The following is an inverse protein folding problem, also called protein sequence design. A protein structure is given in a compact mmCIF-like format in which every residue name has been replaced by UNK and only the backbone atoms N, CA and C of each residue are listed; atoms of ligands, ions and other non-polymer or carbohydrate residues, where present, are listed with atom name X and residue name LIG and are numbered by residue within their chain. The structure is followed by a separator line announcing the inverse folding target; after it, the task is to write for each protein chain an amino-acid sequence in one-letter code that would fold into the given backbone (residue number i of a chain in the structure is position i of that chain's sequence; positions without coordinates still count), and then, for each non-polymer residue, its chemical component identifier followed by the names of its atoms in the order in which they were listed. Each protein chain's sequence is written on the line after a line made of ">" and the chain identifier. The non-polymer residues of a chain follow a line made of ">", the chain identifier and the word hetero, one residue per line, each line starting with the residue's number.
data_IF_848064088136
#
_entry.id   IF_848064088136
#
_cell.length_a   1.000
_cell.length_b   1.000
_cell.length_c   1.000
_cell.angle_alpha   90.00
_cell.angle_beta   90.00
_cell.angle_gamma   90.00
#
_symmetry.space_group_name_H-M   'P 1'
#
loop_
_entity.id
_entity.type
_entity.pdbx_description
1 polymer ?
#
# COMPACT_ATOMS: atom_id res chain seq x y z
N UNK A 1 -2.86 -22.19 6.20
CA UNK A 1 -2.51 -20.48 6.67
C UNK A 1 -1.24 -20.30 6.23
N UNK A 2 -0.94 -18.92 6.11
CA UNK A 2 0.47 -18.27 5.70
C UNK A 2 0.78 -17.17 6.57
N UNK A 3 1.93 -16.90 7.31
CA UNK A 3 2.27 -16.18 7.78
C UNK A 3 3.76 -15.59 6.52
N UNK A 4 3.68 -14.09 6.23
CA UNK A 4 4.05 -13.50 5.20
C UNK A 4 4.74 -12.59 6.33
N UNK A 5 5.87 -12.44 6.36
CA UNK A 5 7.17 -11.62 6.61
C UNK A 5 7.74 -10.34 5.40
N UNK A 6 6.78 -9.38 6.15
CA UNK A 6 6.93 -8.02 5.01
C UNK A 6 7.86 -6.83 5.52
N UNK A 7 8.63 -6.19 5.40
CA UNK A 7 9.32 -4.72 5.42
C UNK A 7 8.19 -3.87 5.16
N UNK A 8 7.50 -4.04 4.60
CA UNK A 8 6.10 -3.19 3.91
C UNK A 8 5.25 -2.94 4.17
N UNK A 9 4.88 -1.55 4.62
CA UNK A 9 3.07 -1.25 5.46
C UNK A 9 2.16 -1.26 4.70
N UNK A 10 2.31 -1.80 3.55
CA UNK A 10 1.21 -2.00 2.52
C UNK A 10 1.79 -3.17 1.64
N UNK A 11 1.36 -4.27 1.71
CA UNK A 11 1.49 -5.34 0.82
C UNK A 11 1.10 -5.10 -0.74
N UNK A 12 0.00 -3.94 -1.18
CA UNK A 12 -0.25 -4.03 -2.58
C UNK A 12 1.31 -3.07 -3.17
N UNK A 13 2.45 -2.68 -2.42
CA UNK A 13 3.38 -1.85 -2.59
C UNK A 13 4.63 -3.15 -3.48
N UNK A 14 4.21 -4.19 -2.68
CA UNK A 14 5.10 -5.13 -2.90
C UNK A 14 5.00 -6.03 -4.46
N UNK A 15 4.25 -5.46 -5.35
CA UNK A 15 4.18 -5.86 -6.90
C UNK A 15 3.40 -4.93 -7.48
N UNK A 16 3.91 -4.52 -8.68
CA UNK A 16 2.80 -3.71 -10.01
C UNK A 16 2.02 -4.95 -10.20
N UNK A 17 1.43 -5.39 -9.89
CA UNK A 17 0.71 -6.42 -10.27
C UNK A 17 -0.60 -6.76 -9.17
N UNK A 18 -2.10 -6.90 -9.70
CA UNK A 18 -2.98 -6.65 -8.50
C UNK A 18 -2.62 -8.27 -7.41
N UNK A 19 -1.94 -7.94 -6.39
CA UNK A 19 -1.21 -8.69 -6.03
C UNK A 19 -2.40 -10.09 -4.92
N UNK A 20 -3.15 -10.91 -5.51
CA UNK A 20 -3.99 -11.94 -5.20
C UNK A 20 -3.14 -12.50 -3.83
N UNK A 21 -3.43 -12.23 -2.74
CA UNK A 21 -3.21 -13.00 -1.76
C UNK A 21 -4.15 -14.40 -1.08
N UNK A 22 -3.37 -15.56 -1.15
CA UNK A 22 -4.18 -16.68 -0.79
C UNK A 22 -5.15 -16.11 0.15
N UNK A 23 -6.21 -16.44 0.62
CA UNK A 23 -7.07 -16.89 1.48
C UNK A 23 -6.30 -17.00 2.84
N UNK A 24 -7.12 -16.83 3.80
CA UNK A 24 -6.07 -17.03 5.60
C UNK A 24 -4.41 -16.73 5.64
N UNK A 25 -4.04 -15.71 5.04
CA UNK A 25 -2.92 -15.39 5.16
C UNK A 25 -2.91 -13.79 5.90
N UNK A 26 -1.80 -14.48 6.72
CA UNK A 26 -1.64 -13.49 8.22
C UNK A 26 -0.11 -12.38 7.47
N UNK A 27 -0.33 -11.49 7.77
CA UNK A 27 0.71 -10.54 7.89
C UNK A 27 1.93 -10.10 9.01
N UNK A 28 3.06 -10.28 9.14
CA UNK A 28 3.73 -9.65 10.30
C UNK A 28 5.09 -9.24 9.90
N UNK A 29 4.79 -7.81 10.31
CA UNK A 29 6.12 -6.84 9.67
C UNK A 29 7.37 -7.75 10.46
N UNK A 30 8.50 -7.23 9.66
CA UNK A 30 10.07 -7.63 9.74
C UNK A 30 9.91 -7.06 11.37
N UNK A 31 10.10 -5.79 11.48
CA UNK A 31 10.17 -4.99 12.51
C UNK A 31 9.61 -5.59 14.20
N UNK A 32 8.34 -6.23 14.18
CA UNK A 32 8.08 -7.48 14.82
C UNK A 32 8.36 -8.51 15.13
N UNK A 33 9.34 -9.16 14.28
CA UNK A 33 9.63 -10.87 14.31
C UNK A 33 10.52 -10.78 15.52
N UNK A 34 11.30 -9.86 16.09
CA UNK A 34 11.85 -9.95 17.22
C UNK A 34 11.12 -9.70 18.28
N UNK A 35 9.89 -9.55 18.46
CA UNK A 35 8.69 -9.63 19.86
C UNK A 35 8.23 -10.92 19.58
N UNK A 36 8.77 -11.53 20.46
CA UNK A 36 8.17 -12.96 20.71
C UNK A 36 6.38 -13.30 20.83
N UNK A 37 5.94 -12.44 21.79
CA UNK A 37 4.62 -11.93 21.94
C UNK A 37 4.04 -11.77 20.30
N UNK A 38 4.20 -10.95 19.46
CA UNK A 38 3.82 -10.52 17.91
C UNK A 38 4.26 -11.79 17.19
N UNK A 39 5.14 -12.21 17.37
CA UNK A 39 5.65 -13.35 16.57
C UNK A 39 4.41 -14.91 16.77
N UNK A 40 4.23 -15.19 17.85
CA UNK A 40 3.88 -16.19 18.69
C UNK A 40 2.31 -15.75 18.34
N UNK A 41 1.46 -14.73 18.24
CA UNK A 41 0.24 -14.03 17.65
C UNK A 41 -0.25 -14.16 16.56
N UNK A 42 0.83 -14.10 15.51
CA UNK A 42 0.53 -14.34 14.08
C UNK A 42 0.31 -15.74 13.94
N UNK A 43 1.51 -16.44 14.59
CA UNK A 43 1.33 -18.00 14.56
C UNK A 43 0.03 -18.40 14.93
N UNK A 44 -0.60 -18.02 16.25
CA UNK A 44 -2.08 -18.53 17.06
C UNK A 44 -2.89 -17.81 16.10
N UNK A 45 -3.04 -16.55 15.17
CA UNK A 45 -4.24 -16.00 14.43
C UNK A 45 -3.87 -16.57 13.06
N UNK A 46 -2.30 -17.31 12.35
CA UNK A 46 -2.45 -18.12 11.72
C UNK A 46 -3.04 -19.27 11.25
N UNK A 47 -2.95 -20.54 12.60
CA UNK A 47 -3.89 -21.56 13.10
C UNK A 47 -5.22 -21.04 12.82
N UNK A 48 -5.56 -20.25 14.05
CA UNK A 48 -7.50 -19.97 13.89
C UNK A 48 -7.94 -19.79 12.98
N UNK A 49 -7.38 -19.29 11.89
CA UNK A 49 -7.86 -18.80 10.08
C UNK A 49 -7.87 -20.31 9.31
N UNK A 50 -7.79 -21.41 9.80
CA UNK A 50 -7.36 -23.03 9.04
C UNK A 50 -8.76 -23.43 9.52
N UNK A 51 -9.25 -22.93 11.12
CA UNK A 51 -10.78 -23.69 11.66
C UNK A 51 -11.80 -22.68 10.93
N UNK A 52 -11.96 -21.61 10.72
CA UNK A 52 -13.12 -20.97 10.59
C UNK A 52 -13.05 -20.52 9.01
N UNK A 53 -13.54 -21.08 8.39
CA UNK A 53 -13.95 -21.04 6.72
C UNK A 53 -15.04 -20.04 6.70
N UNK A 54 -15.54 -19.13 6.95
CA UNK A 54 -15.69 -18.00 6.72
C UNK A 54 -14.72 -16.88 6.50
N UNK A 55 -15.13 -16.29 5.47
CA UNK A 55 -14.33 -15.61 4.17
C UNK A 55 -14.03 -13.77 4.87
N UNK A 56 -14.39 -13.18 5.54
CA UNK A 56 -14.40 -11.52 6.28
C UNK A 56 -13.53 -11.27 7.32
N UNK A 57 -12.49 -12.07 7.96
CA UNK A 57 -11.37 -11.54 8.60
C UNK A 57 -9.95 -11.57 8.47
N UNK A 58 -9.56 -11.69 6.80
CA UNK A 58 -8.14 -11.43 6.94
C UNK A 58 -7.57 -10.19 6.52
N UNK A 59 -8.91 -9.44 6.50
CA UNK A 59 -8.37 -7.72 6.34
C UNK A 59 -7.59 -6.98 7.26
N UNK A 60 -7.68 -7.05 8.47
CA UNK A 60 -8.06 -6.29 10.09
C UNK A 60 -6.98 -5.91 10.01
N UNK A 61 -5.96 -6.40 9.79
CA UNK A 61 -4.18 -6.48 9.97
C UNK A 61 -3.62 -5.49 9.22
N UNK A 62 -3.73 -5.73 7.79
CA UNK A 62 -3.91 -4.45 6.90
C UNK A 62 -4.00 -3.11 6.69
N UNK A 63 -5.53 -3.27 7.41
CA UNK A 63 -6.14 -2.32 7.46
C UNK A 63 -5.96 -1.22 8.05
N UNK A 64 -5.22 -0.83 9.19
CA UNK A 64 -5.24 0.57 10.08
C UNK A 64 -4.18 1.24 9.46
N UNK A 65 -3.05 0.98 8.34
CA UNK A 65 -2.59 2.14 8.05
C UNK A 65 -2.69 2.98 6.68
N UNK A 66 -3.83 2.29 5.41
CA UNK A 66 -4.34 2.73 4.08
C UNK A 66 -5.84 2.63 3.80
N UNK A 67 -6.30 2.40 4.84
CA UNK A 67 -8.16 2.35 4.68
C UNK A 67 -8.47 2.99 4.05
N UNK A 68 -7.82 4.25 3.03
CA UNK A 68 -8.74 5.23 2.13
C UNK A 68 -8.22 5.15 0.58
N UNK A 69 -7.01 4.35 0.77
CA UNK A 69 -6.44 4.02 -0.78
C UNK A 69 -7.22 3.28 -1.41
N UNK A 70 -7.60 3.43 -2.67
CA UNK A 70 -8.01 2.51 -3.56
C UNK A 70 -7.04 1.43 -4.51
N UNK A 71 -7.22 0.33 -4.87
CA UNK A 71 -5.84 -0.55 -5.79
C UNK A 71 -5.30 0.27 -6.94
N UNK A 72 -6.37 1.23 -7.42
CA UNK A 72 -5.64 2.53 -8.36
C UNK A 72 -5.21 3.39 -7.92
N UNK A 73 -5.44 3.62 -6.81
CA UNK A 73 -4.89 5.26 -5.81
C UNK A 73 -3.38 4.78 -5.47
N UNK A 74 -2.94 3.44 -5.09
CA UNK A 74 -1.85 2.75 -5.08
C UNK A 74 -0.92 2.39 -6.35
N UNK A 75 -1.52 1.76 -7.19
CA UNK A 75 -1.20 1.94 -8.40
C UNK A 75 -0.31 3.25 -8.99
N UNK A 76 -1.37 4.42 -8.93
CA UNK A 76 -1.09 5.89 -9.16
C UNK A 76 0.45 6.70 -7.94
N UNK A 77 0.17 6.13 -7.17
CA UNK A 77 1.18 6.51 -6.39
C UNK A 77 2.79 5.94 -6.51
N UNK A 78 2.38 4.38 -7.26
CA UNK A 78 3.29 4.06 -7.62
C UNK A 78 3.72 4.27 -8.61
N UNK A 79 3.42 4.81 -9.86
CA UNK A 79 3.46 5.19 -10.96
C UNK A 79 4.19 6.92 -11.33
N UNK A 80 4.19 7.68 -10.01
CA UNK A 80 4.74 8.55 -9.16
C UNK A 80 5.85 8.36 -9.10
N UNK A 81 6.13 7.72 -7.67
CA UNK A 81 7.07 7.36 -7.14
C UNK A 81 8.46 6.94 -8.26
N UNK A 82 7.93 6.17 -9.59
CA UNK A 82 9.07 5.24 -10.10
C UNK A 82 9.26 6.86 -11.42
N UNK A 83 8.63 7.64 -10.89
CA UNK A 83 9.27 8.89 -11.79
C UNK A 83 8.76 9.04 -13.25
N UNK A 84 7.50 8.44 -13.54
CA UNK A 84 6.78 8.32 -14.67
C UNK A 84 5.84 9.75 -15.03
N UNK A 85 5.98 10.23 -16.02
CA UNK A 85 5.32 11.71 -15.96
C UNK A 85 4.17 11.54 -15.74
N UNK A 86 3.58 12.72 -15.86
CA UNK A 86 1.81 12.63 -16.21
C UNK A 86 1.04 12.25 -17.57
N UNK A 87 1.64 12.76 -18.67
CA UNK A 87 1.39 12.44 -20.07
C UNK A 87 1.11 11.09 -20.36
N UNK A 88 2.65 9.99 -19.89
CA UNK A 88 2.25 9.13 -19.75
C UNK A 88 1.70 8.18 -18.62
N UNK A 89 2.11 8.59 -17.75
CA UNK A 89 0.42 7.54 -16.81
C UNK A 89 -0.75 8.01 -17.78
N UNK A 90 -1.55 8.96 -18.10
CA UNK A 90 -2.82 9.47 -18.52
C UNK A 90 -2.50 8.15 -20.16
N UNK A 91 -1.56 8.21 -20.71
CA UNK A 91 -1.68 7.70 -22.18
C UNK A 91 -1.61 6.16 -21.67
N UNK A 92 -1.21 5.51 -20.76
CA UNK A 92 -1.03 4.17 -20.05
C UNK A 92 -2.38 3.89 -19.23
N UNK A 93 -2.94 4.82 -18.46
CA UNK A 93 -4.49 4.58 -18.33
C UNK A 93 -5.46 4.52 -19.30
N UNK A 94 -5.52 5.29 -20.50
CA UNK A 94 -6.37 5.64 -21.33
C UNK A 94 -7.28 6.76 -21.03
N UNK A 95 -6.29 7.65 -19.93
CA UNK A 95 -7.05 9.07 -19.77
C UNK A 95 -6.60 10.49 -20.14
N UNK A 96 -7.11 11.48 -19.98
CA UNK A 96 -6.39 12.61 -20.79
C UNK A 96 -5.52 13.61 -19.01
N UNK A 97 -4.21 13.84 -19.67
CA UNK A 97 -3.31 14.67 -19.21
C UNK A 97 -3.83 15.49 -18.04
N UNK A 98 -5.28 16.47 -17.93
CA UNK A 98 -5.91 16.64 -17.04
C UNK A 98 -6.36 15.91 -16.09
N UNK A 99 -7.20 14.71 -16.39
CA UNK A 99 -7.61 14.00 -15.62
C UNK A 99 -6.57 13.13 -15.02
N UNK A 100 -5.45 12.74 -14.83
CA UNK A 100 -4.32 12.22 -14.72
C UNK A 100 -3.95 13.61 -13.33
N UNK A 101 -3.53 14.88 -13.60
CA UNK A 101 -3.34 15.69 -12.73
C UNK A 101 -4.49 16.00 -11.30
N UNK A 102 -5.76 15.96 -11.90
CA UNK A 102 -7.13 15.71 -10.86
C UNK A 102 -7.29 14.91 -10.12
N UNK A 103 -6.58 13.35 -10.85
CA UNK A 103 -6.26 12.22 -9.80
C UNK A 103 -5.16 12.32 -9.07
N UNK A 104 -3.96 12.75 -9.53
CA UNK A 104 -2.90 13.06 -8.39
C UNK A 104 -2.84 13.75 -7.16
N UNK A 105 -4.00 15.14 -7.51
CA UNK A 105 -3.99 15.90 -6.55
C UNK A 105 -5.48 15.52 -5.14
N UNK A 106 -6.26 14.73 -6.03
CA UNK A 106 -7.38 13.92 -5.23
C UNK A 106 -6.39 12.89 -3.80
N UNK A 107 -5.39 12.48 -4.39
CA UNK A 107 -4.52 10.97 -3.94
C UNK A 107 -3.62 12.25 -3.44
N UNK A 108 -3.38 13.44 -3.35
CA UNK A 108 -2.47 13.98 -2.67
C UNK A 108 -3.04 14.56 -1.56
N UNK A 109 -4.72 15.21 -1.31
CA UNK A 109 -5.50 15.12 -0.39
C UNK A 109 -5.33 14.05 0.39
N UNK A 110 -5.62 12.77 -0.25
CA UNK A 110 -5.89 11.94 0.93
C UNK A 110 -4.96 11.53 1.69
N UNK A 111 -3.90 11.30 1.33
CA UNK A 111 -2.43 10.89 2.03
C UNK A 111 -1.83 12.11 2.93
N UNK A 112 -2.84 13.24 3.22
CA UNK A 112 -2.36 14.90 3.51
C UNK A 112 -1.22 15.17 3.58
N UNK A 113 -1.02 15.06 2.47
CA UNK A 113 -0.32 16.19 1.24
C UNK A 113 -0.74 17.50 0.78
N UNK A 114 -0.31 18.57 0.92
CA UNK A 114 -1.04 19.62 0.84
C UNK A 114 -0.10 20.49 0.10
N UNK A 115 -0.77 20.79 -1.49
CA UNK A 115 0.60 21.81 -2.28
C UNK A 115 0.49 22.80 -1.39
N UNK A 116 2.14 23.04 -1.26
CA UNK A 116 2.33 24.74 -1.47
C UNK A 116 3.27 25.76 -2.46
N UNK A 117 3.12 27.09 -2.62
CA UNK A 117 4.28 27.73 -3.21
C UNK A 117 5.57 26.66 -4.13
N UNK A 118 6.04 26.32 -1.98
CA UNK A 118 7.18 26.15 -1.92
C UNK A 118 7.59 24.66 -2.21
N UNK A 119 6.93 23.55 -2.33
CA UNK A 119 6.80 22.35 -2.24
C UNK A 119 5.93 21.72 -3.62
N UNK A 120 6.90 20.87 -4.11
CA UNK A 120 6.58 19.78 -5.31
C UNK A 120 5.83 18.91 -4.57
N UNK A 121 4.83 18.65 -5.19
CA UNK A 121 3.72 17.72 -4.72
C UNK A 121 4.03 16.55 -5.15
N UNK A 122 4.40 16.07 -6.41
CA UNK A 122 5.38 14.56 -6.94
C UNK A 122 6.16 14.31 -5.67
N UNK A 123 6.93 15.45 -5.35
CA UNK A 123 8.33 15.06 -3.97
C UNK A 123 7.81 14.45 -3.11
N UNK A 124 6.54 15.16 -2.57
CA UNK A 124 6.22 14.80 -1.20
C UNK A 124 5.66 13.54 -1.40
N UNK A 125 4.42 13.44 -2.73
CA UNK A 125 4.04 11.35 -2.77
C UNK A 125 5.10 10.52 -2.51
N UNK A 126 6.19 10.83 -3.67
CA UNK A 126 7.43 10.18 -3.69
C UNK A 126 7.95 9.97 -2.20
N UNK A 127 7.88 10.85 -1.11
CA UNK A 127 8.45 10.39 -0.03
C UNK A 127 7.36 9.59 0.54
N UNK A 128 6.10 10.03 0.59
CA UNK A 128 4.70 9.23 1.07
C UNK A 128 4.80 7.39 0.46
N UNK A 129 4.99 7.36 -0.34
CA UNK A 129 5.51 5.95 -0.84
C UNK A 129 6.85 5.31 -0.72
N UNK A 130 7.32 5.91 -0.04
CA UNK A 130 8.70 5.29 0.11
C UNK A 130 8.64 5.13 2.02
N UNK A 131 8.09 6.01 2.90
CA UNK A 131 7.55 5.86 4.00
C UNK A 131 6.37 4.50 4.10
N UNK A 132 5.19 4.35 3.12
CA UNK A 132 4.35 3.28 2.82
C UNK A 132 5.63 1.90 2.32
N UNK A 133 5.89 1.78 1.63
CA UNK A 133 7.14 0.60 1.33
C UNK A 133 7.96 0.06 2.28
N UNK A 134 8.13 1.37 3.60
CA UNK A 134 8.81 0.93 4.78
C UNK A 134 10.59 0.58 3.66
N UNK A 135 10.92 1.54 2.72
CA UNK A 135 12.21 1.89 2.31
C UNK A 135 12.56 3.34 2.12
N UNK A 136 13.91 3.64 2.92
CA UNK A 136 14.59 4.71 2.98
C UNK A 136 14.52 5.12 1.17
N UNK A 137 14.18 6.48 1.00
CA UNK A 137 14.54 7.18 -0.07
C UNK A 137 16.01 6.92 -0.33
#
# INVERSE_FOLDING_TARGET
>A
AIVFCTSYKDIRLVKNESTYHPAHTVLLKKADILKMDKFLSAIHQARELVWDSDETKSDQLSEKFYKNLSNLEIDLLTMVASGVTNKNIAKERGITTKSCENAIARLAKKVNIQATENNNQRVLLTRKYFELSGKNP
#
